data_IF_571940962510
#
_entry.id   IF_571940962510
#
_cell.length_a   1.000
_cell.length_b   1.000
_cell.length_c   1.000
_cell.angle_alpha   90.00
_cell.angle_beta   90.00
_cell.angle_gamma   90.00
#
_symmetry.space_group_name_H-M   'P 1'
#
loop_
_entity.id
_entity.type
_entity.pdbx_description
1 polymer ?
#
# COMPACT_ATOMS: atom_id res chain seq x y z
N UNK A 1 -37.61 -35.76 -32.49
CA UNK A 1 -38.09 -35.45 -31.38
C UNK A 1 -36.58 -35.39 -29.90
N UNK A 2 -36.23 -36.51 -30.14
CA UNK A 2 -34.44 -36.65 -29.48
C UNK A 2 -34.07 -35.03 -29.39
N UNK A 3 -33.50 -34.63 -30.31
CA UNK A 3 -32.86 -33.97 -30.64
C UNK A 3 -32.97 -32.13 -29.69
N UNK A 4 -34.17 -32.11 -29.82
CA UNK A 4 -35.31 -31.00 -29.11
C UNK A 4 -35.50 -31.50 -27.82
N UNK A 5 -35.32 -32.78 -27.40
CA UNK A 5 -35.57 -32.42 -25.80
C UNK A 5 -34.09 -32.65 -24.95
N UNK A 6 -33.01 -32.79 -26.08
CA UNK A 6 -31.64 -32.69 -25.42
C UNK A 6 -31.20 -30.88 -25.56
N UNK A 7 -31.82 -30.30 -26.64
CA UNK A 7 -31.51 -28.92 -26.73
C UNK A 7 -32.16 -28.65 -25.01
N UNK A 8 -33.41 -28.44 -25.04
CA UNK A 8 -34.16 -28.08 -24.04
C UNK A 8 -33.31 -28.28 -22.54
N UNK A 9 -32.90 -29.78 -22.60
CA UNK A 9 -32.25 -29.88 -21.14
C UNK A 9 -30.69 -29.01 -20.99
N UNK A 10 -30.03 -28.95 -22.08
CA UNK A 10 -28.53 -28.04 -21.93
C UNK A 10 -29.17 -26.51 -21.52
N UNK A 11 -30.56 -25.75 -21.98
CA UNK A 11 -30.90 -24.80 -21.64
C UNK A 11 -31.04 -24.31 -20.38
N UNK A 12 -32.06 -25.77 -20.02
CA UNK A 12 -32.35 -25.99 -18.35
C UNK A 12 -30.99 -25.60 -17.49
N UNK A 13 -29.67 -26.65 -17.95
CA UNK A 13 -28.50 -26.38 -17.37
C UNK A 13 -28.15 -24.75 -17.30
N UNK A 14 -28.28 -24.46 -19.03
CA UNK A 14 -27.55 -22.80 -18.73
C UNK A 14 -27.87 -22.08 -17.71
N UNK A 15 -29.56 -22.44 -17.62
CA UNK A 15 -29.82 -21.17 -17.05
C UNK A 15 -30.11 -21.36 -15.42
N UNK A 16 -30.15 -22.31 -14.71
CA UNK A 16 -29.16 -22.82 -13.46
C UNK A 16 -28.25 -22.35 -12.97
N UNK A 17 -26.92 -22.65 -14.40
CA UNK A 17 -25.79 -22.62 -13.71
C UNK A 17 -26.06 -20.73 -13.57
N UNK A 18 -26.48 -20.02 -14.61
CA UNK A 18 -26.27 -18.66 -14.87
C UNK A 18 -27.10 -18.34 -13.27
N UNK A 19 -28.42 -18.69 -13.04
CA UNK A 19 -29.13 -18.24 -12.00
C UNK A 19 -28.21 -17.99 -10.27
N UNK A 20 -27.80 -19.23 -10.33
CA UNK A 20 -26.63 -19.56 -9.37
C UNK A 20 -25.25 -18.68 -9.47
N UNK A 21 -24.91 -18.65 -10.49
CA UNK A 21 -23.73 -17.45 -10.76
C UNK A 21 -24.09 -16.12 -10.26
N UNK A 22 -25.66 -15.49 -10.28
CA UNK A 22 -26.21 -14.50 -10.02
C UNK A 22 -26.38 -14.14 -8.37
N UNK A 23 -26.84 -15.38 -8.02
CA UNK A 23 -27.12 -15.69 -6.64
C UNK A 23 -25.83 -15.42 -5.92
N UNK A 24 -24.88 -16.24 -6.68
CA UNK A 24 -23.59 -16.30 -5.37
C UNK A 24 -22.76 -14.76 -6.16
N UNK A 25 -22.68 -14.28 -6.48
CA UNK A 25 -22.33 -12.60 -7.24
C UNK A 25 -23.33 -11.85 -6.17
N UNK A 26 -24.10 -11.90 -5.67
CA UNK A 26 -25.23 -11.23 -5.16
C UNK A 26 -24.88 -11.57 -3.77
N UNK A 27 -24.89 -12.64 -3.16
CA UNK A 27 -24.53 -13.24 -1.71
C UNK A 27 -22.73 -12.57 -1.58
N UNK A 28 -21.60 -12.24 -2.42
CA UNK A 28 -20.60 -11.55 -2.37
C UNK A 28 -20.58 -10.49 -2.13
N UNK A 29 -21.59 -9.38 -3.02
CA UNK A 29 -21.66 -8.16 -3.05
C UNK A 29 -21.70 -7.74 -1.52
N UNK A 30 -23.08 -8.72 -1.26
CA UNK A 30 -23.79 -8.47 0.58
C UNK A 30 -22.98 -8.44 1.42
N UNK A 31 -21.75 -10.07 1.21
CA UNK A 31 -20.83 -9.89 1.91
C UNK A 31 -19.49 -9.16 2.03
N UNK A 32 -19.24 -8.46 1.38
CA UNK A 32 -18.42 -7.62 0.88
C UNK A 32 -18.82 -6.60 1.36
N UNK A 33 -19.82 -5.55 1.22
CA UNK A 33 -20.17 -4.41 1.48
C UNK A 33 -21.08 -4.58 3.16
N UNK A 34 -21.07 -5.82 3.85
CA UNK A 34 -21.55 -5.74 4.80
C UNK A 34 -22.94 -5.15 5.07
N UNK A 35 -23.78 -6.40 4.12
CA UNK A 35 -25.16 -5.85 4.31
C UNK A 35 -25.46 -3.95 3.51
N UNK A 36 -24.08 -4.04 2.71
CA UNK A 36 -23.97 -2.41 2.44
C UNK A 36 -23.89 -1.10 3.68
N UNK A 37 -23.33 -1.89 4.87
CA UNK A 37 -22.95 -0.57 5.46
C UNK A 37 -21.53 -0.21 5.50
N UNK A 38 -20.73 -0.93 4.36
CA UNK A 38 -19.75 -0.50 3.85
C UNK A 38 -19.52 0.20 2.66
N UNK A 39 -19.11 1.03 2.19
CA UNK A 39 -19.02 1.55 1.01
C UNK A 39 -17.05 0.98 0.62
N UNK A 40 -17.36 0.35 -0.38
CA UNK A 40 -16.30 0.39 -1.29
C UNK A 40 -16.07 1.26 -2.31
N UNK A 41 -14.20 1.30 -2.55
CA UNK A 41 -13.94 2.70 -3.37
C UNK A 41 -12.39 1.93 -3.93
N UNK A 42 -12.80 1.91 -5.22
CA UNK A 42 -11.11 1.77 -5.49
C UNK A 42 -10.25 3.26 -5.99
N UNK A 43 -9.22 2.77 -5.63
CA UNK A 43 -8.74 4.20 -5.15
C UNK A 43 -7.36 4.00 -6.52
N UNK A 44 -6.77 5.43 -6.72
CA UNK A 44 -5.52 5.38 -7.78
C UNK A 44 -5.11 6.60 -7.26
N UNK A 45 -3.72 6.41 -6.39
CA UNK A 45 -2.82 7.58 -5.64
C UNK A 45 -2.03 7.89 -6.78
N UNK A 46 -0.81 9.15 -7.27
CA UNK A 46 -0.76 9.69 -7.85
C UNK A 46 0.54 10.22 -6.29
N UNK A 47 1.63 9.34 -7.03
CA UNK A 47 2.77 9.17 -5.94
C UNK A 47 4.03 9.33 -6.90
N UNK A 48 5.40 9.69 -6.01
CA UNK A 48 6.63 9.55 -6.51
C UNK A 48 7.31 8.27 -7.54
N UNK A 49 6.66 7.31 -6.80
CA UNK A 49 7.39 5.96 -7.05
C UNK A 49 5.98 5.44 -8.67
N UNK A 50 5.07 6.72 -9.05
CA UNK A 50 4.23 5.96 -9.80
C UNK A 50 2.72 6.26 -9.35
N UNK A 51 1.92 5.42 -10.01
CA UNK A 51 0.17 5.01 -9.54
C UNK A 51 0.41 4.41 -8.44
N UNK A 52 0.18 4.47 -7.27
CA UNK A 52 -0.21 3.43 -6.07
C UNK A 52 -1.71 3.20 -6.17
N UNK A 53 -2.28 1.62 -6.44
CA UNK A 53 -3.95 1.36 -6.64
C UNK A 53 -3.97 0.21 -5.18
N UNK A 54 -5.73 0.65 -4.92
CA UNK A 54 -6.01 0.10 -4.00
C UNK A 54 -7.67 -0.20 -3.63
N UNK A 55 -7.68 -0.57 -2.65
CA UNK A 55 -9.48 -0.71 -2.39
C UNK A 55 -9.88 -0.36 -0.77
N UNK A 56 -10.20 1.04 -0.48
CA UNK A 56 -11.09 1.54 0.33
C UNK A 56 -12.49 0.70 1.04
N UNK A 57 -12.60 0.76 2.20
CA UNK A 57 -13.23 -0.38 3.00
C UNK A 57 -13.92 0.95 4.33
N UNK A 58 -14.86 1.21 4.00
CA UNK A 58 -15.47 3.03 4.61
C UNK A 58 -16.52 2.61 5.06
N UNK A 59 -16.78 2.21 6.76
CA UNK A 59 -18.08 2.09 7.37
C UNK A 59 -18.46 3.46 7.09
N UNK A 60 -19.94 3.26 6.77
CA UNK A 60 -20.54 4.39 6.25
C UNK A 60 -20.95 5.61 7.44
N UNK A 61 -20.70 5.02 8.83
CA UNK A 61 -20.68 5.81 10.09
C UNK A 61 -19.91 6.61 9.68
N UNK A 62 -18.48 6.36 9.44
CA UNK A 62 -17.38 7.20 9.63
C UNK A 62 -17.87 8.40 8.41
N UNK A 63 -18.81 7.89 7.64
CA UNK A 63 -19.00 9.16 6.77
C UNK A 63 -19.98 10.36 6.91
N UNK A 64 -20.60 10.22 8.14
CA UNK A 64 -21.51 11.20 8.88
C UNK A 64 -20.63 12.54 9.37
N UNK A 65 -21.15 13.40 8.75
CA UNK A 65 -20.62 15.11 9.11
C UNK A 65 -22.09 16.11 9.50
N UNK A 66 -21.85 17.38 10.35
CA UNK A 66 -22.43 17.95 10.72
C UNK A 66 -23.17 19.10 9.44
N UNK A 67 -23.13 18.38 8.34
CA UNK A 67 -23.69 19.56 7.48
C UNK A 67 -23.30 20.24 6.69
N UNK A 68 -21.71 21.18 7.27
CA UNK A 68 -20.85 22.04 6.80
C UNK A 68 -19.64 21.96 5.96
N UNK A 69 -19.92 19.88 6.33
CA UNK A 69 -18.76 18.81 5.62
C UNK A 69 -17.51 18.67 6.72
N UNK A 70 -17.33 19.18 7.69
CA UNK A 70 -17.14 18.23 9.18
C UNK A 70 -17.18 17.31 9.50
N UNK A 71 -16.61 15.96 9.97
CA UNK A 71 -16.70 14.16 9.67
C UNK A 71 -16.72 14.26 11.07
N UNK A 72 -17.94 14.03 11.67
CA UNK A 72 -18.13 14.16 13.18
C UNK A 72 -17.47 13.13 13.87
N UNK A 73 -17.76 11.85 13.18
CA UNK A 73 -16.67 10.66 13.75
C UNK A 73 -15.59 9.80 12.98
N UNK A 74 -14.24 10.80 13.59
CA UNK A 74 -13.31 10.33 12.22
C UNK A 74 -12.82 8.72 12.80
N UNK A 75 -12.57 7.80 12.13
CA UNK A 75 -12.23 6.59 12.46
C UNK A 75 -11.08 6.29 12.25
N UNK A 76 -10.47 5.29 13.25
CA UNK A 76 -9.00 4.63 13.28
C UNK A 76 -9.06 3.82 12.15
N UNK A 77 -7.81 3.66 11.25
CA UNK A 77 -7.85 2.98 10.13
C UNK A 77 -6.77 2.14 9.96
N UNK A 78 -6.53 1.15 9.37
CA UNK A 78 -5.33 -0.23 8.66
C UNK A 78 -5.57 0.10 7.47
N UNK A 79 -3.79 0.32 6.99
CA UNK A 79 -3.53 -0.27 5.61
C UNK A 79 -2.97 -1.68 5.63
N UNK A 80 -3.34 -2.41 4.21
CA UNK A 80 -2.90 -3.76 4.17
C UNK A 80 -2.32 -4.20 3.42
N UNK A 81 -1.39 -4.84 3.57
CA UNK A 81 -0.31 -5.13 2.11
C UNK A 81 -0.02 -6.63 2.21
N UNK A 82 -0.43 -6.99 1.22
CA UNK A 82 -0.07 -8.23 0.34
C UNK A 82 0.85 -9.14 0.37
N UNK A 83 0.96 -10.45 0.44
CA UNK A 83 2.35 -11.17 -0.09
C UNK A 83 2.85 -11.18 -1.86
N UNK A 84 4.32 -11.65 -1.66
CA UNK A 84 4.70 -11.64 -2.79
C UNK A 84 3.30 -12.26 -4.45
N UNK A 85 3.81 -11.79 -5.21
CA UNK A 85 3.44 -12.14 -6.49
C UNK A 85 1.45 -11.95 -6.30
N UNK A 86 0.88 -11.36 -4.92
CA UNK A 86 -0.94 -11.40 -5.16
C UNK A 86 -1.10 -9.68 -5.50
N UNK A 87 -1.93 -9.55 -5.10
CA UNK A 87 -2.76 -8.45 -5.33
C UNK A 87 -3.89 -7.95 -3.85
N UNK A 88 -4.36 -6.81 -3.67
CA UNK A 88 -5.01 -6.18 -2.82
C UNK A 88 -6.33 -7.43 -2.47
N UNK A 89 -6.72 -8.11 -2.99
CA UNK A 89 -7.49 -8.85 -2.93
C UNK A 89 -7.67 -10.26 -2.08
N UNK A 90 -6.20 -10.75 -2.09
CA UNK A 90 -5.75 -11.64 -1.18
C UNK A 90 -6.37 -10.92 0.35
N UNK A 91 -6.22 -9.63 0.46
CA UNK A 91 -6.56 -8.88 1.69
C UNK A 91 -7.72 -8.48 2.02
N UNK A 92 -8.88 -9.05 1.47
CA UNK A 92 -10.20 -8.87 1.04
C UNK A 92 -10.69 -9.60 2.89
N UNK A 93 -10.49 -10.55 3.03
CA UNK A 93 -11.38 -11.27 4.32
C UNK A 93 -11.09 -10.17 5.35
N UNK A 94 -9.48 -9.73 5.62
CA UNK A 94 -9.04 -8.58 6.38
C UNK A 94 -10.06 -7.56 6.28
N UNK A 95 -9.98 -6.95 5.14
CA UNK A 95 -10.37 -5.71 5.31
C UNK A 95 -12.00 -5.82 5.45
N UNK A 96 -12.85 -6.89 4.90
CA UNK A 96 -14.38 -6.41 5.55
C UNK A 96 -14.20 -6.78 7.05
N UNK A 97 -13.75 -7.78 7.58
CA UNK A 97 -13.70 -7.69 9.23
C UNK A 97 -12.96 -6.68 10.08
N UNK A 98 -12.36 -6.25 9.54
CA UNK A 98 -11.60 -4.84 10.11
C UNK A 98 -12.80 -3.72 9.87
N UNK A 99 -13.26 -3.31 8.48
CA UNK A 99 -14.05 -2.56 8.46
C UNK A 99 -15.78 -2.52 9.56
N UNK A 100 -16.19 -4.02 9.28
CA UNK A 100 -17.16 -4.41 9.95
C UNK A 100 -17.17 -3.73 11.93
N UNK A 101 -15.70 -4.02 12.21
CA UNK A 101 -15.63 -3.14 13.24
C UNK A 101 -15.21 -1.76 13.79
N UNK A 102 -15.41 -1.23 12.10
CA UNK A 102 -15.89 0.66 12.64
C UNK A 102 -13.75 1.30 11.63
N UNK A 103 -13.20 0.50 11.31
CA UNK A 103 -12.08 0.93 10.72
C UNK A 103 -12.19 0.98 9.44
N UNK A 104 -11.51 2.28 8.97
CA UNK A 104 -11.44 2.60 8.13
C UNK A 104 -10.35 1.57 7.17
N UNK A 105 -10.38 0.70 6.30
CA UNK A 105 -9.47 0.00 5.47
C UNK A 105 -8.81 0.54 4.60
N UNK A 106 -7.50 0.55 3.78
CA UNK A 106 -6.91 0.89 2.49
C UNK A 106 -6.14 -0.69 2.68
N UNK A 107 -6.74 -2.05 1.78
CA UNK A 107 -5.85 -2.46 0.74
C UNK A 107 -5.19 -2.15 -0.18
N UNK A 108 -3.83 -1.67 -0.20
CA UNK A 108 -3.08 -1.69 -1.64
C UNK A 108 -2.78 -2.69 -2.52
N UNK A 109 -2.65 -2.70 -3.55
CA UNK A 109 -1.72 -3.48 -4.33
C UNK A 109 -0.21 -2.54 -4.37
N UNK A 110 0.57 -3.59 -3.49
CA UNK A 110 2.02 -2.83 -3.84
C UNK A 110 2.20 -2.86 -5.14
N UNK A 111 3.74 -1.77 -5.10
CA UNK A 111 4.11 -1.33 -6.44
C UNK A 111 4.28 -2.66 -7.39
N UNK A 112 4.05 -2.40 -8.62
CA UNK A 112 5.23 -4.08 -9.72
C UNK A 112 3.61 -5.02 -9.22
N UNK A 113 2.44 -4.70 -8.52
CA UNK A 113 1.38 -5.97 -8.74
C UNK A 113 0.25 -5.63 -9.04
N UNK A 114 -1.02 -6.17 -9.01
CA UNK A 114 -2.18 -5.84 -8.82
C UNK A 114 -2.08 -4.74 -10.15
N UNK A 115 -3.13 -3.62 -9.93
CA UNK A 115 -3.35 -2.20 -10.48
C UNK A 115 -2.34 -1.14 -9.92
N UNK A 116 -1.13 -1.33 -9.94
CA UNK A 116 0.11 -0.17 -9.34
C UNK A 116 1.06 -0.34 -10.14
N UNK A 117 1.74 0.52 -10.32
CA UNK A 117 2.75 0.93 -11.25
C UNK A 117 3.58 -0.16 -10.60
N UNK A 118 4.83 -0.29 -11.61
CA UNK A 118 6.60 -0.56 -11.00
C UNK A 118 6.99 0.74 -10.45
N UNK A 119 7.49 0.71 -8.89
CA UNK A 119 8.03 1.77 -8.31
C UNK A 119 9.41 1.64 -9.37
N UNK A 120 9.89 3.03 -9.49
CA UNK A 120 10.98 3.91 -10.02
C UNK A 120 11.99 3.06 -8.99
N UNK A 121 12.99 1.99 -9.28
CA UNK A 121 14.47 1.95 -8.85
C UNK A 121 15.08 3.07 -8.08
N UNK A 122 14.89 4.03 -8.90
CA UNK A 122 15.18 5.32 -8.92
C UNK A 122 15.12 6.03 -7.48
N UNK A 123 13.63 5.67 -7.13
CA UNK A 123 13.00 6.39 -6.18
C UNK A 123 12.84 5.38 -4.53
N UNK A 124 13.40 4.56 -4.80
CA UNK A 124 13.41 3.78 -3.36
C UNK A 124 14.96 3.77 -2.71
N UNK A 125 15.14 4.37 -1.53
CA UNK A 125 16.45 4.48 -1.00
C UNK A 125 16.64 2.77 0.01
N UNK A 126 15.88 2.14 -0.54
CA UNK A 126 15.83 0.52 0.02
C UNK A 126 16.44 -0.21 -0.91
N UNK A 127 16.08 0.12 -2.43
CA UNK A 127 16.70 -1.40 -3.34
C UNK A 127 15.40 -1.83 -3.99
N UNK A 128 14.50 -1.71 -2.27
CA UNK A 128 13.35 -2.85 -2.41
C UNK A 128 12.09 -2.74 -3.36
N UNK A 129 11.55 -1.37 -3.77
CA UNK A 129 10.74 -0.94 -4.34
C UNK A 129 9.07 -0.92 -3.66
N UNK A 130 9.33 -1.98 -2.59
CA UNK A 130 8.53 -2.51 -2.29
C UNK A 130 7.82 -1.59 -0.87
N UNK A 131 9.04 -0.92 -0.41
CA UNK A 131 8.76 0.33 1.08
C UNK A 131 8.06 0.82 1.12
N UNK A 132 7.88 1.70 -0.06
CA UNK A 132 7.52 2.91 -0.26
C UNK A 132 5.91 2.83 -0.28
N UNK A 133 5.54 1.98 -1.16
CA UNK A 133 4.08 1.67 -1.28
C UNK A 133 3.54 1.54 0.24
N UNK A 134 4.27 1.03 1.23
CA UNK A 134 3.47 1.45 2.69
C UNK A 134 3.56 2.75 3.11
N UNK A 135 4.30 3.56 3.06
CA UNK A 135 4.40 4.80 3.22
C UNK A 135 3.55 5.81 2.59
N UNK A 136 3.33 5.73 1.12
CA UNK A 136 2.82 6.60 0.44
C UNK A 136 1.31 6.13 0.62
N UNK A 137 0.61 4.76 1.21
CA UNK A 137 -0.29 4.77 1.50
C UNK A 137 -0.95 5.35 2.72
N UNK A 138 0.36 4.91 4.11
CA UNK A 138 -0.16 5.85 5.02
C UNK A 138 -0.23 7.49 4.36
N UNK A 139 0.97 7.94 4.34
CA UNK A 139 0.65 9.54 3.77
C UNK A 139 -0.45 9.47 2.74
N UNK A 140 -1.09 8.78 2.12
CA UNK A 140 -2.63 9.02 1.64
C UNK A 140 -3.45 9.35 3.22
N UNK A 141 -3.71 7.72 3.70
CA UNK A 141 -5.09 7.64 4.18
C UNK A 141 -4.57 8.64 5.11
N UNK A 142 -3.69 9.06 5.60
CA UNK A 142 -3.69 10.15 6.98
C UNK A 142 -4.70 11.67 6.84
N UNK A 143 -4.55 11.43 5.24
CA UNK A 143 -4.93 13.03 4.63
C UNK A 143 -6.46 12.84 4.70
N UNK A 144 -7.40 11.55 5.02
CA UNK A 144 -8.51 11.69 4.55
C UNK A 144 -9.53 11.74 5.93
N UNK A 145 -10.47 12.86 5.08
CA UNK A 145 -10.72 13.89 6.71
C UNK A 145 -11.76 12.64 7.42
N UNK A 146 -12.03 11.61 7.22
CA UNK A 146 -13.07 10.33 7.94
C UNK A 146 -12.33 9.70 9.04
N UNK A 147 -10.70 9.73 8.52
CA UNK A 147 -9.71 8.88 9.58
C UNK A 147 -9.27 9.73 10.89
N UNK A 148 -9.40 9.55 11.47
CA UNK A 148 -8.32 9.94 12.82
C UNK A 148 -6.88 9.43 12.57
N UNK A 149 -6.07 10.38 11.78
CA UNK A 149 -4.67 10.48 11.63
C UNK A 149 -3.57 9.48 13.26
N UNK A 150 -4.40 9.99 13.88
CA UNK A 150 -3.23 9.45 15.12
C UNK A 150 -3.34 8.01 15.52
N UNK A 151 -4.70 7.30 14.74
CA UNK A 151 -4.63 6.18 14.88
C UNK A 151 -4.74 4.90 13.53
N UNK A 152 -3.51 5.06 13.16
CA UNK A 152 -3.87 4.64 11.83
C UNK A 152 -2.20 3.20 12.63
N UNK A 153 -2.54 1.85 11.56
CA UNK A 153 -2.32 0.99 12.01
C UNK A 153 -1.88 0.32 10.16
N UNK A 154 -0.74 -0.53 10.68
CA UNK A 154 -0.35 -0.93 8.96
C UNK A 154 0.19 -2.75 9.23
N UNK A 155 -0.66 -3.54 8.51
CA UNK A 155 -0.34 -4.70 8.19
C UNK A 155 -0.11 -5.10 7.12
N UNK A 156 0.63 -6.88 7.65
CA UNK A 156 0.73 -7.11 6.11
C UNK A 156 1.47 -8.36 6.56
N UNK A 157 1.37 -9.51 4.93
CA UNK A 157 1.67 -11.33 5.10
C UNK A 157 3.07 -11.07 4.09
N UNK A 158 3.40 -11.97 4.40
CA UNK A 158 4.58 -12.43 4.05
C UNK A 158 5.46 -10.88 3.51
N UNK A 159 6.20 -11.30 2.14
CA UNK A 159 6.67 -9.64 1.78
C UNK A 159 6.05 -8.54 2.37
N UNK A 160 4.63 -8.45 1.81
CA UNK A 160 3.40 -7.18 2.79
C UNK A 160 4.08 -6.78 4.41
N UNK A 161 4.38 -8.16 4.90
CA UNK A 161 4.72 -8.03 6.25
C UNK A 161 6.39 -7.26 6.72
N UNK A 162 6.85 -7.70 5.72
CA UNK A 162 8.65 -6.86 5.57
C UNK A 162 8.55 -5.50 5.42
N UNK A 163 7.42 -5.27 4.23
CA UNK A 163 7.35 -3.77 3.32
C UNK A 163 6.69 -3.04 5.27
N UNK A 164 5.80 -3.59 5.87
CA UNK A 164 4.85 -2.94 6.91
C UNK A 164 5.78 -2.35 7.81
N UNK A 165 6.86 -3.31 7.86
CA UNK A 165 8.22 -3.25 9.28
C UNK A 165 9.33 -2.07 9.09
N UNK A 166 9.53 -1.99 7.54
CA UNK A 166 10.41 -0.93 6.91
C UNK A 166 10.01 0.24 7.00
N UNK A 167 8.12 0.63 6.37
CA UNK A 167 7.33 1.47 6.90
C UNK A 167 7.26 2.18 7.85
N UNK A 168 7.36 1.38 9.12
CA UNK A 168 7.30 1.66 10.42
C UNK A 168 8.14 2.30 11.21
N UNK A 169 9.60 1.61 10.54
CA UNK A 169 10.58 1.93 10.69
C UNK A 169 10.46 3.45 10.69
N UNK A 170 10.39 3.81 9.11
CA UNK A 170 10.65 4.90 8.61
C UNK A 170 9.89 6.20 9.10
N UNK A 171 8.91 5.90 9.49
CA UNK A 171 7.68 6.90 10.11
C UNK A 171 8.09 7.11 11.36
N UNK A 172 8.50 5.97 12.32
CA UNK A 172 9.20 6.10 13.39
C UNK A 172 10.56 7.18 13.98
N UNK A 173 11.35 7.00 12.49
CA UNK A 173 12.66 7.58 12.98
C UNK A 173 13.58 6.47 13.39
N UNK A 174 13.07 5.37 12.59
CA UNK A 174 14.40 4.15 13.39
C UNK A 174 15.73 4.53 12.15
N UNK A 175 14.95 5.09 11.07
CA UNK A 175 16.36 5.68 10.27
C UNK A 175 16.32 7.29 10.19
N UNK A 176 17.51 7.42 10.44
CA UNK A 176 17.62 8.94 10.52
C UNK A 176 18.16 8.81 8.50
N UNK A 177 18.33 10.47 8.45
CA UNK A 177 19.00 10.77 6.49
C UNK A 177 20.24 9.80 6.80
N UNK A 178 20.93 9.83 7.65
CA UNK A 178 22.10 9.09 7.93
C UNK A 178 22.68 7.93 7.20
N UNK A 179 21.45 7.60 8.30
CA UNK A 179 21.26 5.62 7.42
C UNK A 179 20.91 5.18 6.48
N UNK A 180 19.84 6.40 6.04
CA UNK A 180 19.74 6.29 4.69
C UNK A 180 20.52 6.38 3.27
N UNK A 181 21.59 7.55 3.72
CA UNK A 181 22.46 7.90 2.92
C UNK A 181 23.78 6.58 2.68
N UNK A 182 24.19 6.04 4.35
CA UNK A 182 24.66 4.93 3.79
C UNK A 182 24.04 3.38 3.33
N UNK A 183 23.20 3.55 3.52
CA UNK A 183 22.55 2.38 2.84
C UNK A 183 22.72 2.17 1.76
N UNK A 184 22.49 3.77 0.69
CA UNK A 184 22.66 4.43 -0.59
C UNK A 184 24.00 3.94 -1.08
N UNK A 185 25.20 4.11 -0.12
CA UNK A 185 26.62 4.01 -0.75
C UNK A 185 26.89 2.98 -0.33
N UNK A 186 26.44 1.76 0.31
CA UNK A 186 26.63 0.23 0.33
C UNK A 186 26.32 -0.78 -0.77
N UNK A 187 24.30 -0.15 -0.82
CA UNK A 187 23.71 -1.14 -1.39
C UNK A 187 23.79 -0.66 -3.34
N UNK A 188 24.21 0.91 -3.38
CA UNK A 188 24.22 0.70 -4.94
C UNK A 188 25.63 1.09 -5.62
N UNK A 189 26.38 1.86 -4.67
CA UNK A 189 27.86 2.06 -5.26
C UNK A 189 28.82 0.63 -4.50
N UNK A 190 28.09 -0.46 -3.82
CA UNK A 190 29.18 -1.22 -3.23
C UNK A 190 30.38 -0.94 -2.50
N UNK A 191 30.10 0.35 -1.90
CA UNK A 191 30.57 0.47 -0.53
C UNK A 191 30.64 -0.36 0.22
N UNK A 192 31.89 -1.10 1.25
CA UNK A 192 31.85 -1.65 2.55
C UNK A 192 31.93 -1.25 3.37
N UNK A 193 31.05 -0.74 3.97
CA UNK A 193 30.61 0.41 5.16
C UNK A 193 30.37 -0.76 6.39
N UNK A 194 30.76 -0.43 7.39
CA UNK A 194 30.38 -0.97 8.76
C UNK A 194 29.66 -0.01 9.72
N UNK A 195 29.07 -0.78 10.83
CA UNK A 195 27.95 -0.18 11.59
C UNK A 195 28.76 1.27 12.68
N UNK A 196 30.42 0.91 12.44
CA UNK A 196 30.77 1.87 13.78
C UNK A 196 31.38 2.89 12.30
N UNK A 197 31.35 2.44 11.05
CA UNK A 197 31.67 3.82 10.35
C UNK A 197 30.83 4.95 10.20
N UNK A 198 29.97 4.09 10.14
CA UNK A 198 27.74 4.42 10.33
C UNK A 198 27.61 5.26 11.40
N UNK A 199 28.46 5.42 12.12
CA UNK A 199 28.61 6.49 13.91
C UNK A 199 29.31 7.17 14.02
N UNK A 200 30.47 7.04 13.20
CA UNK A 200 31.42 7.91 13.12
C UNK A 200 31.98 8.58 12.73
N UNK A 201 31.19 8.90 11.13
CA UNK A 201 31.56 9.33 9.52
C UNK A 201 30.05 10.23 9.19
N UNK A 202 30.34 10.96 8.46
CA UNK A 202 29.54 11.89 7.59
C UNK A 202 29.56 10.99 6.49
N UNK A 203 27.86 10.86 6.03
CA UNK A 203 27.78 10.43 4.99
C UNK A 203 28.89 11.00 3.29
N UNK A 204 28.94 12.53 3.36
CA UNK A 204 29.65 13.02 2.03
C UNK A 204 30.83 13.06 2.33
N UNK A 205 31.37 12.46 3.68
CA UNK A 205 33.11 11.98 3.56
C UNK A 205 33.36 10.93 3.15
N UNK A 206 32.30 9.86 3.55
CA UNK A 206 32.41 8.53 2.87
C UNK A 206 32.08 8.51 1.31
N UNK A 207 31.70 9.48 0.53
CA UNK A 207 30.89 9.82 -0.64
C UNK A 207 32.43 10.28 -1.27
N UNK A 208 33.04 10.46 -0.96
CA UNK A 208 34.95 11.51 -1.34
C UNK A 208 35.57 10.01 -2.14
N UNK A 209 35.25 8.93 -1.38
CA UNK A 209 36.05 7.57 -2.12
C UNK A 209 35.19 7.14 -3.68
N UNK A 210 33.89 7.70 -3.92
CA UNK A 210 33.68 7.61 -5.27
C UNK A 210 34.20 8.11 -6.42
N UNK A 211 33.95 7.48 -7.48
CA UNK A 211 35.10 8.24 -8.70
C UNK A 211 33.72 9.27 -8.57
N UNK A 212 34.05 10.08 -9.81
CA UNK A 212 33.31 11.62 -9.74
C UNK A 212 32.19 11.48 -10.60
N UNK A 213 32.11 10.09 -11.04
CA UNK A 213 30.42 9.93 -12.02
C UNK A 213 29.66 9.63 -11.01
N UNK A 214 29.86 8.51 -10.53
CA UNK A 214 29.62 7.32 -8.59
C UNK A 214 29.49 8.57 -8.00
N UNK A 215 29.94 10.20 -8.02
CA UNK A 215 30.13 11.03 -7.03
C UNK A 215 28.47 11.82 -7.64
N UNK A 216 28.26 12.31 -8.65
CA UNK A 216 27.58 12.78 -9.60
C UNK A 216 25.98 12.19 -9.53
N UNK A 217 26.10 10.41 -9.35
CA UNK A 217 25.06 9.87 -9.03
C UNK A 217 24.78 9.97 -7.65
N UNK A 218 25.53 10.12 -6.80
CA UNK A 218 25.18 10.18 -4.98
C UNK A 218 24.34 11.46 -4.75
N UNK A 219 25.26 12.36 -5.16
CA UNK A 219 24.35 13.45 -5.24
C UNK A 219 23.02 14.10 -5.74
N UNK A 220 22.86 13.39 -6.69
CA UNK A 220 21.45 13.63 -7.23
C UNK A 220 20.18 12.55 -6.35
N UNK A 221 21.13 11.20 -5.70
CA UNK A 221 20.10 10.48 -4.90
C UNK A 221 20.00 11.13 -3.33
N UNK A 222 21.25 11.82 -3.13
CA UNK A 222 20.82 12.48 -1.55
C UNK A 222 19.90 13.81 -1.81
N UNK A 223 19.68 14.46 -2.94
CA UNK A 223 19.03 15.65 -2.89
C UNK A 223 17.78 15.24 -2.46
N UNK A 224 17.01 13.63 -3.77
CA UNK A 224 15.93 12.83 -3.13
C UNK A 224 15.59 12.64 -1.96
N UNK A 225 16.39 11.80 -0.95
CA UNK A 225 16.55 11.48 0.14
C UNK A 225 16.54 12.84 1.51
N UNK A 226 17.16 13.73 0.71
CA UNK A 226 16.97 14.66 1.61
C UNK A 226 15.38 15.85 1.80
N UNK A 227 14.93 15.77 0.33
CA UNK A 227 13.91 16.11 0.33
C UNK A 227 12.42 15.32 0.93
N UNK A 228 12.73 13.86 0.92
CA UNK A 228 12.05 12.78 1.72
C UNK A 228 11.63 12.84 2.69
N UNK A 229 13.33 13.05 3.57
CA UNK A 229 13.22 12.95 4.80
C UNK A 229 12.99 14.46 5.80
N UNK A 230 12.35 15.79 5.42
CA UNK A 230 12.48 16.71 5.00
C UNK A 230 10.60 17.08 5.14
N UNK A 231 9.73 16.30 4.20
CA UNK A 231 8.75 15.59 4.22
C UNK A 231 7.61 15.01 5.13
N UNK A 232 8.97 14.46 6.18
CA UNK A 232 8.54 13.70 7.14
C UNK A 232 7.85 14.33 8.41
#
# INVERSE_FOLDING_TARGET
>A
MEQSAKRKKYWRIIAICLAVMLLASIVSAVVKTDGGNTLIREVKISTRGGTLSGVLYIPKDALENDGFGNYTSPRPAVILSHGYLNSNQMQDPNAIELSRRGFVVFAMDMYGHGNSDLANATDDPTGSGAVLGALDAYNYVRTLPYVDATRIGIAGHSMGGMNTGNAVALTAGFYTEADMLLNLLHDEFGMDITAEQVAAQDPDALAAGLSDYERGQYELRREEILTEAAQR
#
